data_IF_149012580137
#
_entry.id   IF_149012580137
#
_cell.length_a   1.000
_cell.length_b   1.000
_cell.length_c   1.000
_cell.angle_alpha   90.00
_cell.angle_beta   90.00
_cell.angle_gamma   90.00
#
_symmetry.space_group_name_H-M   'P 1'
#
loop_
_entity.id
_entity.type
_entity.pdbx_description
1 polymer ?
#
# COMPACT_ATOMS: atom_id res chain seq x y z
N UNK A 1 -20.87 -20.29 4.04
CA UNK A 1 -21.53 -19.09 3.93
C UNK A 1 -20.92 -18.31 2.89
N UNK A 2 -21.89 -18.02 1.41
CA UNK A 2 -21.38 -17.34 0.61
C UNK A 2 -21.89 -15.56 1.78
N UNK A 3 -21.69 -14.99 1.73
CA UNK A 3 -21.21 -13.51 2.27
C UNK A 3 -22.19 -12.24 1.18
N UNK A 4 -23.22 -12.62 0.30
CA UNK A 4 -23.88 -11.78 -0.86
C UNK A 4 -23.26 -10.12 -0.95
N UNK A 5 -22.86 -9.98 -0.20
CA UNK A 5 -21.67 -8.49 -0.16
C UNK A 5 -20.69 -8.61 -0.11
N UNK A 6 -19.76 -9.28 0.03
CA UNK A 6 -18.38 -9.56 -0.34
C UNK A 6 -18.36 -9.85 -1.38
N UNK A 7 -17.78 -9.07 -2.50
CA UNK A 7 -16.99 -8.58 -3.68
C UNK A 7 -16.17 -10.10 -3.98
N UNK A 8 -16.67 -11.01 -5.03
CA UNK A 8 -16.09 -12.03 -5.70
C UNK A 8 -15.20 -11.32 -6.56
N UNK A 9 -14.04 -12.71 -6.92
CA UNK A 9 -12.98 -12.39 -7.50
C UNK A 9 -13.56 -12.70 -9.11
N UNK A 10 -13.01 -12.21 -10.25
CA UNK A 10 -13.46 -12.31 -11.72
C UNK A 10 -12.78 -13.53 -11.67
N UNK A 11 -11.41 -13.43 -11.93
CA UNK A 11 -10.41 -14.44 -12.00
C UNK A 11 -9.17 -14.81 -10.88
N UNK A 12 -8.98 -16.12 -10.97
CA UNK A 12 -8.01 -16.50 -9.76
C UNK A 12 -7.01 -17.68 -10.64
N UNK A 13 -5.71 -17.16 -10.70
CA UNK A 13 -4.40 -18.00 -10.81
C UNK A 13 -3.51 -18.30 -9.91
N UNK A 14 -2.87 -19.27 -10.18
CA UNK A 14 -1.30 -19.66 -9.35
C UNK A 14 -0.10 -19.25 -10.65
N UNK A 15 0.30 -18.35 -9.91
CA UNK A 15 1.80 -18.01 -10.65
C UNK A 15 2.80 -19.30 -9.74
N UNK A 16 3.33 -19.51 -11.47
CA UNK A 16 5.06 -20.11 -11.11
C UNK A 16 4.68 -21.88 -11.15
N UNK A 17 5.37 -22.41 -11.59
CA UNK A 17 5.57 -24.09 -11.35
C UNK A 17 5.11 -24.68 -10.12
N UNK A 18 4.67 -25.84 -9.98
CA UNK A 18 4.17 -26.60 -8.73
C UNK A 18 5.60 -26.69 -8.67
N UNK A 19 5.75 -27.20 -7.28
CA UNK A 19 6.36 -27.66 -6.23
C UNK A 19 6.04 -28.09 -5.09
N UNK A 20 6.43 -29.27 -4.72
CA UNK A 20 5.44 -29.90 -3.69
C UNK A 20 5.57 -29.30 -2.05
N UNK A 21 6.95 -28.98 -2.02
CA UNK A 21 7.66 -27.88 -0.48
C UNK A 21 6.72 -26.69 -0.76
N UNK A 22 6.50 -25.97 -2.08
CA UNK A 22 5.88 -24.89 -1.61
C UNK A 22 5.11 -24.29 -2.23
N UNK A 23 4.03 -23.50 -1.22
CA UNK A 23 3.06 -22.72 -1.67
C UNK A 23 2.97 -21.57 -3.08
N UNK A 24 2.13 -21.79 -4.01
CA UNK A 24 2.37 -21.25 -5.04
C UNK A 24 1.40 -19.99 -4.98
N UNK A 25 2.50 -18.37 -5.11
CA UNK A 25 1.30 -17.24 -4.98
C UNK A 25 -0.03 -17.73 -5.67
N UNK A 26 -1.06 -16.58 -5.20
CA UNK A 26 -1.94 -16.31 -5.96
C UNK A 26 -1.93 -15.16 -6.49
N UNK A 27 -2.50 -14.82 -8.02
CA UNK A 27 -2.61 -13.85 -8.41
C UNK A 27 -4.75 -13.80 -8.62
N UNK A 28 -5.19 -12.55 -8.09
CA UNK A 28 -6.51 -12.64 -8.19
C UNK A 28 -7.06 -11.38 -8.63
N UNK A 29 -7.71 -11.15 -9.50
CA UNK A 29 -8.38 -10.47 -10.13
C UNK A 29 -9.99 -10.19 -9.55
N UNK A 30 -9.67 -8.60 -10.06
CA UNK A 30 -11.49 -8.33 -9.42
C UNK A 30 -11.84 -7.39 -10.63
N UNK A 31 -13.30 -6.74 -10.94
CA UNK A 31 -14.16 -6.18 -11.74
C UNK A 31 -13.30 -4.82 -11.34
N UNK A 32 -13.29 -4.24 -10.28
CA UNK A 32 -12.88 -3.05 -9.90
C UNK A 32 -12.16 -2.63 -9.01
N UNK A 33 -11.14 -1.66 -9.64
CA UNK A 33 -9.73 -1.28 -9.15
C UNK A 33 -9.86 -0.92 -7.41
N UNK A 34 -11.11 -0.50 -7.25
CA UNK A 34 -11.21 0.19 -5.87
C UNK A 34 -11.31 -1.18 -4.81
N UNK A 35 -12.10 -2.15 -5.04
CA UNK A 35 -11.96 -3.89 -4.44
C UNK A 35 -10.68 -3.98 -4.09
N UNK A 36 -9.76 -4.27 -4.95
CA UNK A 36 -8.49 -4.52 -5.21
C UNK A 36 -7.32 -3.47 -3.97
N UNK A 37 -7.94 -2.12 -4.15
CA UNK A 37 -7.20 -0.83 -3.11
C UNK A 37 -7.38 -1.55 -2.21
N UNK A 38 -8.94 -1.55 -1.62
CA UNK A 38 -9.36 -1.44 -0.31
C UNK A 38 -8.68 -3.03 0.63
N UNK A 39 -8.87 -4.14 -0.37
CA UNK A 39 -7.83 -5.21 0.41
C UNK A 39 -6.52 -5.21 0.43
N UNK A 40 -5.79 -4.51 -0.50
CA UNK A 40 -4.38 -3.45 0.05
C UNK A 40 -3.72 -2.69 0.74
N UNK A 41 -4.89 -2.13 1.65
CA UNK A 41 -4.89 -1.03 2.53
C UNK A 41 -5.16 -1.41 3.80
N UNK A 42 -6.00 -2.30 3.83
CA UNK A 42 -6.53 -2.91 4.67
C UNK A 42 -5.27 -4.72 5.40
N UNK A 43 -4.65 -5.02 4.06
CA UNK A 43 -3.92 -6.56 4.06
C UNK A 43 -3.16 -6.20 5.92
N UNK A 44 -3.05 -5.86 6.51
CA UNK A 44 -2.33 -5.68 7.51
C UNK A 44 -3.51 -5.71 9.02
N UNK A 45 -4.77 -5.90 8.73
CA UNK A 45 -5.65 -6.06 9.65
C UNK A 45 -5.87 -7.65 9.43
N UNK A 46 -5.59 -8.76 8.84
CA UNK A 46 -6.02 -9.64 8.44
C UNK A 46 -4.97 -10.51 9.29
N UNK A 47 -5.53 -10.85 10.43
CA UNK A 47 -5.02 -12.11 11.66
C UNK A 47 -4.39 -13.41 11.49
N UNK A 48 -3.59 -13.09 10.18
CA UNK A 48 -2.83 -14.97 10.16
C UNK A 48 -1.46 -14.28 9.47
N UNK A 49 -0.66 -14.80 10.20
CA UNK A 49 0.77 -14.82 10.24
C UNK A 49 1.40 -15.29 8.93
N UNK A 50 0.77 -16.12 8.12
CA UNK A 50 0.88 -16.81 7.04
C UNK A 50 0.97 -16.18 5.15
N UNK A 51 -0.16 -15.26 5.56
CA UNK A 51 -0.49 -14.20 4.34
C UNK A 51 -0.08 -13.17 4.12
N UNK A 52 0.32 -13.15 3.14
CA UNK A 52 0.62 -11.87 2.92
C UNK A 52 0.37 -11.91 1.18
N UNK A 53 -0.05 -10.03 1.41
CA UNK A 53 -0.78 -9.75 0.09
C UNK A 53 0.14 -8.45 -0.28
N UNK A 54 0.45 -8.68 -1.58
CA UNK A 54 1.18 -7.67 -2.73
C UNK A 54 0.33 -7.03 -3.45
N UNK A 55 0.15 -6.07 -4.06
CA UNK A 55 -0.07 -5.29 -5.51
C UNK A 55 0.64 -6.37 -6.45
N UNK A 56 -0.28 -6.84 -7.69
CA UNK A 56 0.83 -6.99 -8.94
C UNK A 56 1.47 -6.45 -9.49
N UNK A 57 2.89 -6.24 -9.17
CA UNK A 57 3.57 -5.38 -10.12
C UNK A 57 4.50 -5.91 -11.18
N UNK A 58 5.20 -4.73 -11.90
CA UNK A 58 6.14 -4.72 -13.01
C UNK A 58 7.22 -5.08 -12.43
N UNK A 59 8.27 -5.71 -13.09
CA UNK A 59 9.62 -5.86 -12.12
C UNK A 59 10.18 -4.41 -12.04
N UNK A 60 9.67 -3.38 -13.01
CA UNK A 60 10.24 -1.75 -13.31
C UNK A 60 9.72 -0.81 -12.15
N UNK A 61 8.38 -1.27 -11.56
CA UNK A 61 7.60 -0.90 -10.36
C UNK A 61 8.04 -1.37 -9.19
N UNK A 62 8.59 -2.64 -8.89
CA UNK A 62 9.01 -3.21 -7.91
C UNK A 62 10.58 -2.50 -7.79
N UNK A 63 11.48 -2.52 -8.59
CA UNK A 63 12.59 -1.99 -9.09
C UNK A 63 12.79 -0.34 -8.28
N UNK A 64 11.42 0.74 -8.90
CA UNK A 64 11.27 2.04 -8.24
C UNK A 64 10.60 2.16 -7.00
N UNK A 65 10.32 1.49 -6.71
CA UNK A 65 9.66 1.51 -5.53
C UNK A 65 11.14 1.10 -4.30
N UNK A 66 11.55 -0.20 -4.61
CA UNK A 66 12.75 -0.15 -3.67
C UNK A 66 13.93 0.56 -4.00
N UNK A 67 14.21 1.41 -5.18
CA UNK A 67 14.78 2.55 -4.38
C UNK A 67 14.25 3.61 -3.82
N UNK A 68 13.54 4.20 -4.08
CA UNK A 68 12.69 4.80 -3.02
C UNK A 68 12.54 4.80 -2.01
N UNK A 69 12.78 3.40 -1.35
CA UNK A 69 12.83 2.64 0.40
C UNK A 69 14.24 3.29 0.12
N UNK A 70 15.41 2.48 -0.52
CA UNK A 70 16.69 3.07 0.11
C UNK A 70 17.15 4.60 0.44
N UNK A 71 16.41 5.36 -1.42
CA UNK A 71 16.62 6.78 -0.74
C UNK A 71 15.64 7.55 0.72
N UNK A 72 14.63 6.87 0.53
CA UNK A 72 14.13 7.48 2.09
C UNK A 72 14.82 7.24 3.41
N UNK A 73 15.73 5.55 3.46
CA UNK A 73 16.40 5.12 4.59
C UNK A 73 17.24 6.15 4.91
N UNK A 74 18.30 6.46 3.58
CA UNK A 74 19.52 7.25 3.67
C UNK A 74 19.15 8.58 4.05
N UNK A 75 18.06 9.19 3.89
CA UNK A 75 17.64 10.77 4.01
C UNK A 75 17.59 10.68 5.53
N UNK A 76 16.83 9.42 5.79
CA UNK A 76 16.21 9.39 7.54
C UNK A 76 17.37 9.51 8.45
N UNK A 77 18.71 8.57 7.82
CA UNK A 77 20.16 8.28 8.77
C UNK A 77 20.82 9.53 8.69
N UNK A 78 20.33 10.02 7.15
CA UNK A 78 21.31 11.72 7.28
C UNK A 78 20.78 12.95 8.13
N UNK A 79 19.52 12.10 9.11
CA UNK A 79 19.10 13.34 10.05
C UNK A 79 17.53 13.93 9.70
N UNK A 80 17.10 13.45 8.26
CA UNK A 80 16.06 14.24 8.30
C UNK A 80 14.33 13.59 8.36
N UNK A 81 14.10 14.11 9.47
CA UNK A 81 12.82 13.84 9.80
C UNK A 81 11.10 14.03 9.22
N UNK A 82 10.35 13.01 9.13
CA UNK A 82 8.94 13.13 8.81
C UNK A 82 9.44 12.77 7.32
N UNK A 83 9.67 12.58 6.77
CA UNK A 83 9.78 11.67 5.69
C UNK A 83 8.68 10.46 5.45
N UNK A 84 7.86 10.00 4.74
CA UNK A 84 7.04 8.70 4.01
C UNK A 84 7.17 8.70 2.67
N UNK A 85 6.67 7.88 2.43
CA UNK A 85 6.19 7.34 0.71
C UNK A 85 4.95 7.38 0.61
N UNK A 86 4.47 8.58 -0.26
CA UNK A 86 2.67 8.77 -0.53
C UNK A 86 2.71 8.32 -1.97
N UNK A 87 1.84 7.73 -2.53
CA UNK A 87 1.27 7.52 -3.56
C UNK A 87 0.48 8.58 -4.14
N UNK A 88 1.13 9.61 -4.96
CA UNK A 88 0.10 10.97 -5.46
C UNK A 88 -0.42 10.54 -6.84
N UNK A 89 -1.33 10.80 -7.18
CA UNK A 89 -2.10 9.81 -8.84
C UNK A 89 -1.75 8.96 -9.22
N UNK A 90 -1.65 7.88 -8.36
CA UNK A 90 -0.98 6.49 -8.96
C UNK A 90 0.77 6.36 -8.59
N UNK A 91 1.59 7.31 -8.48
CA UNK A 91 2.98 7.21 -8.68
C UNK A 91 3.61 7.34 -7.02
N UNK A 92 3.94 6.60 -6.94
CA UNK A 92 5.21 6.59 -5.13
C UNK A 92 6.02 7.64 -5.19
N UNK A 93 5.52 8.40 -4.18
CA UNK A 93 6.84 9.59 -4.33
C UNK A 93 7.18 9.52 -3.01
N UNK A 94 8.64 10.23 -1.99
CA UNK A 94 8.82 10.50 -0.66
C UNK A 94 7.99 11.92 -0.69
N UNK A 95 7.48 12.39 0.37
CA UNK A 95 6.98 13.19 0.77
C UNK A 95 7.03 14.30 2.31
N UNK A 96 7.08 14.98 2.53
CA UNK A 96 7.53 15.38 3.86
C UNK A 96 5.98 15.48 4.31
N UNK A 97 5.87 14.91 5.75
CA UNK A 97 4.56 14.79 6.25
C UNK A 97 4.71 16.59 7.18
N UNK A 98 3.87 16.96 6.71
CA UNK A 98 3.13 18.25 7.57
C UNK A 98 2.89 17.85 8.47
N UNK A 99 3.23 18.74 9.62
CA UNK A 99 3.04 18.67 11.27
C UNK A 99 1.28 19.50 10.86
N UNK A 100 0.53 18.76 11.48
CA UNK A 100 -0.74 19.72 11.67
C UNK A 100 -0.23 21.20 11.77
N UNK A 101 -0.25 21.47 11.62
CA UNK A 101 -0.58 23.26 12.38
C UNK A 101 -1.67 23.26 12.81
N UNK A 102 -2.01 23.38 13.42
CA UNK A 102 -3.02 23.81 14.60
C UNK A 102 -3.35 24.98 13.93
N UNK A 103 -4.38 25.37 13.08
CA UNK A 103 -5.34 26.75 12.58
C UNK A 103 -5.57 27.02 14.02
N UNK A 104 -4.89 27.71 14.95
CA UNK A 104 -5.43 28.90 16.05
C UNK A 104 -6.17 29.87 15.58
N UNK A 105 -7.65 29.78 14.56
CA UNK A 105 -8.14 31.02 14.12
C UNK A 105 -8.11 31.81 15.39
N UNK A 106 -7.32 32.85 15.22
CA UNK A 106 -7.36 34.42 16.35
C UNK A 106 -8.37 34.47 16.62
N UNK A 107 -8.66 34.51 17.79
CA UNK A 107 -9.99 35.43 18.01
C UNK A 107 -9.88 36.86 17.33
N UNK A 108 -11.18 37.38 17.22
CA UNK A 108 -11.04 38.91 16.62
C UNK A 108 -12.06 39.81 17.90
N UNK A 109 -11.44 40.42 18.77
CA UNK A 109 -12.23 41.31 19.77
C UNK A 109 -12.69 42.04 19.27
N UNK A 110 -13.82 42.47 19.73
CA UNK A 110 -14.53 43.61 19.82
C UNK A 110 -15.09 44.06 18.56
N UNK A 111 -16.51 44.44 18.18
CA UNK A 111 -17.02 45.94 19.18
C UNK A 111 -18.74 45.19 19.31
#
# INVERSE_FOLDING_TARGET
MIHNACPQPTRIFRLGKYKSEKNRAIKVCFPSEDTAKNILRNRNKIDKEHIKIYSDQTPYQRKYLQNLKEELQQRTSNGESGLNIKYIKGTPKIVTSRETQETTTKETPKN
#
